data_IF_491432404529
#
_entry.id   IF_491432404529
#
_cell.length_a   1.000
_cell.length_b   1.000
_cell.length_c   1.000
_cell.angle_alpha   90.00
_cell.angle_beta   90.00
_cell.angle_gamma   90.00
#
_symmetry.space_group_name_H-M   'P 1'
#
loop_
_entity.id
_entity.type
_entity.pdbx_description
1 polymer ?
#
# COMPACT_ATOMS: atom_id res chain seq x y z
N UNK A 1 -21.18 -11.96 -17.20
CA UNK A 1 -21.01 -10.62 -16.27
C UNK A 1 -19.11 -11.05 -15.45
N UNK A 2 -19.34 -12.15 -14.88
CA UNK A 2 -18.22 -12.43 -14.23
C UNK A 2 -16.50 -12.28 -15.00
N UNK A 3 -16.41 -12.97 -16.36
CA UNK A 3 -15.67 -12.68 -17.24
C UNK A 3 -14.78 -11.57 -17.11
N UNK A 4 -16.01 -10.39 -17.54
CA UNK A 4 -15.54 -9.37 -18.00
C UNK A 4 -14.65 -8.37 -16.52
N UNK A 5 -15.40 -9.20 -15.39
CA UNK A 5 -14.58 -8.37 -14.09
C UNK A 5 -13.36 -9.02 -14.17
N UNK A 6 -13.63 -10.40 -14.52
CA UNK A 6 -11.78 -10.90 -14.42
C UNK A 6 -10.66 -9.97 -15.05
N UNK A 7 -11.51 -10.20 -16.21
CA UNK A 7 -10.12 -9.66 -17.53
C UNK A 7 -9.73 -8.25 -16.99
N UNK A 8 -11.12 -7.04 -16.38
CA UNK A 8 -10.49 -6.06 -16.29
C UNK A 8 -9.39 -6.50 -14.75
N UNK A 9 -9.63 -7.13 -13.71
CA UNK A 9 -9.05 -7.47 -12.71
C UNK A 9 -7.80 -7.08 -12.73
N UNK A 10 -7.41 -8.76 -13.72
CA UNK A 10 -6.36 -9.09 -14.33
C UNK A 10 -5.34 -7.65 -15.06
N UNK A 11 -5.82 -7.06 -15.90
CA UNK A 11 -5.61 -5.89 -16.37
C UNK A 11 -4.98 -4.96 -15.47
N UNK A 12 -5.98 -4.49 -14.58
CA UNK A 12 -5.36 -3.78 -13.38
C UNK A 12 -4.28 -3.94 -12.61
N UNK A 13 -4.27 -5.53 -11.85
CA UNK A 13 -3.43 -6.09 -11.25
C UNK A 13 -1.46 -5.82 -11.91
N UNK A 14 -1.84 -6.59 -13.45
CA UNK A 14 -0.62 -6.07 -14.38
C UNK A 14 -0.02 -4.73 -13.84
N UNK A 15 -0.96 -3.76 -14.17
CA UNK A 15 -0.61 -1.94 -13.93
C UNK A 15 0.42 -1.74 -12.84
N UNK A 16 -0.38 -2.44 -11.89
CA UNK A 16 -0.03 -2.34 -10.00
C UNK A 16 1.27 -2.85 -10.15
N UNK A 17 1.37 -4.10 -10.75
CA UNK A 17 2.70 -4.73 -10.89
C UNK A 17 3.71 -4.05 -11.75
N UNK A 18 3.65 -3.23 -12.66
CA UNK A 18 4.11 -2.44 -13.67
C UNK A 18 4.51 -1.75 -12.78
N UNK A 19 3.69 -0.81 -12.42
CA UNK A 19 4.06 0.77 -10.63
C UNK A 19 4.93 0.14 -9.88
N UNK A 20 4.73 -0.79 -9.24
CA UNK A 20 5.36 -0.94 -8.31
C UNK A 20 7.31 -1.15 -8.54
N UNK A 21 7.42 -1.88 -9.91
CA UNK A 21 8.69 -2.53 -10.59
C UNK A 21 9.70 -1.01 -11.03
N UNK A 22 8.63 -0.23 -11.84
CA UNK A 22 8.99 0.92 -11.89
C UNK A 22 9.77 1.78 -10.88
N UNK A 23 8.62 2.42 -9.22
CA UNK A 23 9.14 2.80 -8.38
C UNK A 23 10.38 2.31 -7.64
N UNK A 24 10.09 0.87 -7.65
CA UNK A 24 11.77 0.28 -7.07
C UNK A 24 13.02 0.58 -7.93
N UNK A 25 12.72 0.55 -9.09
CA UNK A 25 14.11 1.06 -10.43
C UNK A 25 14.18 2.71 -10.06
N UNK A 26 13.38 3.58 -9.92
CA UNK A 26 13.64 4.76 -9.27
C UNK A 26 14.86 5.28 -8.21
N UNK A 27 14.11 4.30 -7.53
CA UNK A 27 15.01 3.84 -5.84
C UNK A 27 16.60 3.50 -5.92
N UNK A 28 16.59 2.57 -7.22
CA UNK A 28 18.11 1.89 -6.94
C UNK A 28 18.76 3.01 -7.87
N UNK A 29 18.09 3.33 -8.82
CA UNK A 29 19.07 4.80 -9.83
C UNK A 29 19.28 6.00 -9.15
N UNK A 30 18.59 6.36 -7.60
CA UNK A 30 18.77 7.22 -6.69
C UNK A 30 18.10 8.44 -7.38
N UNK A 31 16.84 8.12 -8.73
CA UNK A 31 16.00 9.60 -8.97
C UNK A 31 15.01 9.55 -8.07
N UNK A 32 15.25 10.81 -7.28
CA UNK A 32 14.35 11.19 -6.01
C UNK A 32 12.85 11.64 -6.98
N UNK A 33 13.06 12.60 -8.19
CA UNK A 33 11.97 12.96 -8.72
C UNK A 33 11.39 11.62 -9.47
N UNK A 34 11.42 10.91 -9.90
CA UNK A 34 11.36 9.74 -10.42
C UNK A 34 10.58 8.92 -9.76
N UNK A 35 11.34 8.47 -8.48
CA UNK A 35 10.53 8.18 -7.45
C UNK A 35 9.48 8.71 -7.14
N UNK A 36 9.19 9.94 -6.91
CA UNK A 36 7.83 10.62 -6.43
C UNK A 36 6.36 10.28 -7.37
N UNK A 37 7.47 10.49 -8.90
CA UNK A 37 5.75 10.45 -10.01
C UNK A 37 6.03 9.19 -9.38
N UNK A 38 6.55 7.90 -10.48
CA UNK A 38 6.11 6.34 -10.12
C UNK A 38 5.58 5.91 -8.73
N UNK A 39 5.81 6.64 -7.47
CA UNK A 39 4.76 6.59 -6.30
C UNK A 39 3.56 6.82 -6.44
N UNK A 40 3.75 7.79 -6.74
CA UNK A 40 2.25 8.40 -7.17
C UNK A 40 1.43 7.52 -8.22
N UNK A 41 1.76 7.39 -9.22
CA UNK A 41 1.40 6.07 -10.75
C UNK A 41 1.11 4.57 -9.58
N UNK A 42 2.15 3.95 -8.40
CA UNK A 42 1.58 3.44 -7.76
C UNK A 42 0.36 2.88 -6.58
N UNK A 43 0.19 3.96 -6.35
CA UNK A 43 -0.63 4.41 -5.75
C UNK A 43 -2.20 4.51 -6.15
N UNK A 44 -2.09 5.22 -7.36
CA UNK A 44 -3.40 5.34 -8.34
C UNK A 44 -4.27 3.72 -8.68
N UNK A 45 -2.57 3.28 -8.98
CA UNK A 45 -2.86 1.92 -9.36
C UNK A 45 -3.84 0.90 -8.75
N UNK A 46 -3.17 1.36 -7.04
CA UNK A 46 -3.94 0.48 -6.42
C UNK A 46 -5.20 0.58 -6.02
N UNK A 47 -5.72 2.09 -5.87
CA UNK A 47 -6.92 2.60 -5.63
C UNK A 47 -7.81 2.20 -6.99
N UNK A 48 -7.13 1.61 -8.25
CA UNK A 48 -8.55 1.08 -9.15
C UNK A 48 -8.84 -0.29 -8.56
N UNK A 49 -8.13 -0.99 -8.07
CA UNK A 49 -8.14 -2.75 -7.66
C UNK A 49 -8.83 -2.63 -6.57
N UNK A 50 -8.95 -1.30 -5.76
CA UNK A 50 -10.15 -1.11 -4.74
C UNK A 50 -11.15 -0.76 -5.21
N UNK A 51 -11.48 -0.04 -6.38
CA UNK A 51 -12.46 0.18 -7.06
C UNK A 51 -13.40 -0.92 -7.61
N UNK A 52 -12.36 -1.39 -8.17
CA UNK A 52 -13.15 -3.34 -8.78
C UNK A 52 -13.73 -4.08 -8.27
N UNK A 53 -13.38 -4.01 -6.70
CA UNK A 53 -13.41 -4.64 -5.61
C UNK A 53 -14.97 -4.00 -4.74
N UNK A 54 -14.98 -3.06 -5.18
CA UNK A 54 -16.47 -1.87 -5.14
C UNK A 54 -16.41 -1.76 -3.41
N UNK A 55 -14.97 -1.52 -2.90
CA UNK A 55 -14.06 -0.95 -1.75
C UNK A 55 -13.86 0.58 -2.20
N UNK A 56 -14.14 1.22 -1.41
CA UNK A 56 -13.80 2.70 -1.09
C UNK A 56 -12.31 3.17 -0.66
N UNK A 57 -11.14 3.73 -1.11
CA UNK A 57 -10.37 4.74 -0.99
C UNK A 57 -10.45 4.88 0.66
N UNK A 58 -11.25 5.70 0.95
CA UNK A 58 -11.45 6.49 2.38
C UNK A 58 -11.15 5.07 3.48
N UNK A 59 -11.56 3.80 2.99
CA UNK A 59 -12.11 2.59 4.15
C UNK A 59 -10.28 2.47 4.39
N UNK A 60 -9.70 2.26 3.49
CA UNK A 60 -8.74 1.56 3.22
C UNK A 60 -7.40 2.96 4.00
N UNK A 61 -7.30 4.13 3.56
CA UNK A 61 -6.91 5.11 4.07
C UNK A 61 -7.21 5.36 5.85
N UNK A 62 -8.93 5.08 6.45
CA UNK A 62 -9.20 5.01 8.14
C UNK A 62 -8.30 3.69 8.72
N UNK A 63 -8.16 2.65 8.00
CA UNK A 63 -7.58 1.76 8.73
C UNK A 63 -5.78 1.64 8.90
N UNK A 64 -5.54 2.18 7.86
CA UNK A 64 -4.00 3.18 7.44
C UNK A 64 -3.80 3.64 9.40
N UNK A 65 -4.69 5.00 9.30
CA UNK A 65 -4.98 6.16 10.12
C UNK A 65 -4.90 5.46 11.45
N UNK A 66 -6.26 4.33 11.97
CA UNK A 66 -5.90 3.49 12.78
C UNK A 66 -4.83 3.08 13.54
N UNK A 67 -4.02 2.27 12.47
CA UNK A 67 -2.70 1.18 12.76
C UNK A 67 -1.62 2.05 13.02
N UNK A 68 -1.64 3.60 12.38
CA UNK A 68 -0.44 4.73 13.20
C UNK A 68 -0.82 5.18 14.34
N UNK A 69 -1.97 5.63 14.33
CA UNK A 69 -2.77 5.76 15.86
C UNK A 69 -2.50 4.93 17.03
N UNK A 70 -2.78 3.70 16.84
CA UNK A 70 -2.71 2.62 17.64
C UNK A 70 -1.19 2.38 17.92
N UNK A 71 0.05 2.23 17.00
CA UNK A 71 1.06 2.37 16.62
C UNK A 71 1.53 3.41 18.15
N UNK A 72 1.16 4.51 17.76
CA UNK A 72 1.33 5.38 18.82
C UNK A 72 1.11 5.54 20.13
N UNK A 73 -0.45 5.10 20.42
CA UNK A 73 -0.75 4.66 21.55
C UNK A 73 0.48 3.80 22.50
N UNK A 74 0.57 2.51 21.29
CA UNK A 74 1.84 1.74 21.92
C UNK A 74 2.99 2.26 22.48
N UNK A 75 3.37 3.12 21.53
CA UNK A 75 4.85 3.54 21.88
C UNK A 75 4.61 4.26 23.31
N UNK A 76 3.72 5.32 23.74
CA UNK A 76 3.71 6.00 24.39
C UNK A 76 3.26 5.52 26.45
N UNK A 77 2.70 4.08 26.21
CA UNK A 77 2.33 2.89 26.99
C UNK A 77 3.82 2.45 27.19
N UNK A 78 4.58 2.92 26.48
CA UNK A 78 6.31 1.98 26.43
C UNK A 78 6.01 0.62 26.67
N UNK A 79 4.73 -0.19 25.70
CA UNK A 79 4.61 -1.24 25.38
C UNK A 79 5.10 -1.33 23.91
N UNK A 80 6.72 -1.56 23.65
CA UNK A 80 6.89 -2.10 22.19
C UNK A 80 6.56 -3.51 21.88
N UNK A 81 5.88 -3.31 20.90
CA UNK A 81 5.16 -4.70 20.05
C UNK A 81 6.56 -5.97 19.69
N UNK A 82 7.21 -6.36 20.74
CA UNK A 82 8.44 -7.45 20.68
C UNK A 82 7.73 -8.96 19.65
N UNK A 83 8.38 -8.93 18.58
CA UNK A 83 8.77 -10.24 18.50
C UNK A 83 10.22 -10.93 17.44
N UNK A 84 10.71 -10.83 18.22
CA UNK A 84 12.51 -11.40 17.70
C UNK A 84 13.25 -9.66 17.51
N UNK A 85 14.29 -9.55 17.40
CA UNK A 85 15.61 -8.56 17.75
C UNK A 85 14.89 -7.32 16.66
N UNK A 86 13.82 -7.29 15.82
CA UNK A 86 13.00 -6.21 14.42
C UNK A 86 11.96 -5.81 14.75
N UNK A 87 11.93 -4.56 14.68
CA UNK A 87 10.39 -3.67 14.44
C UNK A 87 9.67 -3.91 12.98
N UNK A 88 8.41 -4.60 13.19
CA UNK A 88 7.36 -4.49 12.08
C UNK A 88 5.83 -3.81 12.34
N UNK A 89 5.87 -3.14 11.50
CA UNK A 89 4.80 -2.23 11.82
C UNK A 89 3.01 -3.23 11.11
N UNK A 90 3.16 -4.74 10.76
CA UNK A 90 2.72 -5.58 10.47
C UNK A 90 1.68 -6.66 11.77
N UNK A 91 1.82 -5.71 12.65
CA UNK A 91 1.56 -6.84 14.03
C UNK A 91 0.85 -5.94 14.70
N UNK A 92 0.24 -4.58 14.69
CA UNK A 92 -1.09 -3.61 14.72
C UNK A 92 -2.32 -4.81 14.98
N UNK A 93 -2.97 -5.00 15.83
CA UNK A 93 -4.48 -5.67 15.50
C UNK A 93 -5.32 -5.61 14.95
#
# INVERSE_FOLDING_TARGET
>A
MAAKKNRKMTKAAMRLGQAASSNILQMLVNDRQGLVRESASFIRSLEKLWKINDLSPDLIWAELDERIRLADELRTRGIRPKKGRKYRSTKLP
#
